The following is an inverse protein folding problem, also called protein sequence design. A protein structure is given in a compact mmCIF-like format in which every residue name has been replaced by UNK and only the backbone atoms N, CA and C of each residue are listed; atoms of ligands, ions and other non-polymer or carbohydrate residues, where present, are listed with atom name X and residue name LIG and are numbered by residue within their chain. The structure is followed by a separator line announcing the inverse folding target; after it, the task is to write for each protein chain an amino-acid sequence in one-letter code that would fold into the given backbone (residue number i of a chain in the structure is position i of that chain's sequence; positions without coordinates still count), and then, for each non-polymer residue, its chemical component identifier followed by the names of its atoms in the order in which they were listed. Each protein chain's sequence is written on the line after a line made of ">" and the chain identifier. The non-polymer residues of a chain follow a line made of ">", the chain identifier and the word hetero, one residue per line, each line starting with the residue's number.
data_IF_498009184152
#
_entry.id   IF_498009184152
#
_cell.length_a   1.000
_cell.length_b   1.000
_cell.length_c   1.000
_cell.angle_alpha   90.00
_cell.angle_beta   90.00
_cell.angle_gamma   90.00
#
_symmetry.space_group_name_H-M   'P 1'
#
loop_
_entity.id
_entity.type
_entity.pdbx_description
1 polymer ?
#
# COMPACT_ATOMS: atom_id res chain seq x y z
N UNK A 1 -12.72 4.26 3.51
CA UNK A 1 -13.95 4.36 3.87
C UNK A 1 -15.17 3.01 3.70
N UNK A 2 -14.58 2.38 4.71
CA UNK A 2 -15.80 1.05 4.60
C UNK A 2 -17.29 1.35 4.15
N UNK A 3 -17.14 0.73 2.91
CA UNK A 3 -18.64 0.12 2.59
C UNK A 3 -19.86 -0.61 3.03
N UNK A 4 -21.35 -0.62 3.01
CA UNK A 4 -21.91 -1.51 3.99
C UNK A 4 -21.93 -2.76 3.82
N UNK A 5 -21.22 -3.12 2.96
CA UNK A 5 -20.91 -4.41 1.97
C UNK A 5 -19.19 -5.09 2.58
N UNK A 6 -18.65 -4.35 3.02
CA UNK A 6 -17.06 -4.35 3.30
C UNK A 6 -16.36 -4.94 4.61
N UNK A 7 -17.47 -5.69 5.15
CA UNK A 7 -16.71 -6.08 6.61
C UNK A 7 -16.27 -7.55 6.31
N UNK A 8 -15.36 -6.97 5.33
CA UNK A 8 -14.29 -8.44 4.93
C UNK A 8 -12.82 -7.61 5.74
N UNK A 9 -12.05 -8.86 6.68
CA UNK A 9 -11.06 -8.50 7.54
C UNK A 9 -9.89 -7.77 6.82
N UNK A 10 -9.99 -8.44 5.62
CA UNK A 10 -8.87 -7.58 4.40
C UNK A 10 -8.73 -6.38 4.07
N UNK A 11 -10.28 -5.81 3.77
CA UNK A 11 -10.88 -4.42 3.76
C UNK A 11 -10.64 -3.74 4.66
N UNK A 12 -10.58 -4.12 6.07
CA UNK A 12 -10.12 -3.29 7.77
C UNK A 12 -8.94 -2.99 7.73
N UNK A 13 -8.24 -4.43 7.63
CA UNK A 13 -6.48 -4.40 7.31
C UNK A 13 -6.51 -3.30 6.44
N UNK A 14 -6.59 -3.58 5.12
CA UNK A 14 -6.31 -2.22 3.88
C UNK A 14 -6.76 -0.95 4.14
N UNK A 15 -7.85 -0.45 5.63
CA UNK A 15 -7.64 1.00 5.44
C UNK A 15 -7.12 1.31 6.88
N UNK A 16 -6.69 -0.12 7.71
CA UNK A 16 -5.88 0.37 9.18
C UNK A 16 -4.14 0.75 8.27
N UNK A 17 -4.02 0.06 7.42
CA UNK A 17 -2.19 0.31 6.58
C UNK A 17 -2.72 1.80 6.20
N UNK A 18 -3.50 2.52 5.61
CA UNK A 18 -3.14 3.76 5.43
C UNK A 18 -3.51 4.56 6.37
N UNK A 19 -4.23 4.22 7.55
CA UNK A 19 -4.12 4.99 8.23
C UNK A 19 -2.92 4.65 9.10
N UNK A 20 -2.07 3.47 9.66
CA UNK A 20 -0.84 3.89 9.98
C UNK A 20 0.75 4.27 9.15
N UNK A 21 0.03 4.44 7.60
CA UNK A 21 0.74 4.83 6.93
C UNK A 21 0.73 6.86 7.30
N UNK A 22 -0.32 7.57 7.21
CA UNK A 22 -0.75 8.40 7.92
C UNK A 22 0.04 8.89 8.98
N UNK A 23 -0.19 7.99 9.78
CA UNK A 23 0.80 8.35 11.40
C UNK A 23 2.13 7.68 11.40
N UNK A 24 2.41 7.49 10.58
CA UNK A 24 4.07 7.22 11.08
C UNK A 24 4.87 7.72 9.59
N UNK A 25 4.39 8.08 8.62
CA UNK A 25 5.28 9.20 7.75
C UNK A 25 4.31 10.06 7.48
N UNK A 26 3.32 10.95 8.20
CA UNK A 26 2.90 11.98 7.98
C UNK A 26 1.10 12.50 6.83
N UNK A 27 0.49 12.67 7.11
CA UNK A 27 -0.60 12.76 6.44
C UNK A 27 0.16 13.68 5.37
N UNK A 28 0.66 14.92 5.23
CA UNK A 28 1.04 15.51 3.96
C UNK A 28 2.05 14.56 3.21
N UNK A 29 2.86 13.76 3.75
CA UNK A 29 3.98 13.24 3.21
C UNK A 29 2.89 11.65 2.34
N UNK A 30 2.31 10.99 2.99
CA UNK A 30 1.59 10.10 2.52
C UNK A 30 0.55 10.45 1.62
N UNK A 31 0.27 11.85 1.36
CA UNK A 31 -1.15 12.38 0.24
C UNK A 31 0.02 12.58 -0.93
N UNK A 32 1.16 12.89 -0.82
CA UNK A 32 2.12 13.47 -2.12
C UNK A 32 2.57 12.07 -2.21
N UNK A 33 2.59 10.66 -1.62
CA UNK A 33 3.09 9.40 -2.05
C UNK A 33 2.70 9.19 -3.75
N UNK A 34 3.69 8.50 -4.35
CA UNK A 34 3.06 8.26 -5.51
C UNK A 34 2.14 7.20 -4.77
N UNK A 35 0.38 6.67 -5.78
CA UNK A 35 -0.19 6.05 -5.60
C UNK A 35 0.19 4.66 -5.42
N UNK A 36 0.77 4.09 -6.38
CA UNK A 36 1.34 2.79 -6.51
C UNK A 36 1.82 2.69 -5.04
N UNK A 37 3.01 3.47 -4.16
CA UNK A 37 3.28 3.28 -3.34
C UNK A 37 2.59 2.61 -2.47
N UNK A 38 1.24 3.59 -2.14
CA UNK A 38 0.65 4.17 -1.15
C UNK A 38 -0.42 3.11 -0.88
N UNK A 39 -1.11 2.84 -2.24
CA UNK A 39 -2.00 1.77 -2.38
C UNK A 39 -1.51 0.14 -2.55
N UNK A 40 -0.04 0.30 -3.42
CA UNK A 40 0.32 -1.03 -3.30
C UNK A 40 1.01 -1.66 -2.01
N UNK A 41 1.19 -0.84 -0.91
CA UNK A 41 1.42 -1.37 0.51
C UNK A 41 0.13 -1.69 1.15
N UNK A 42 -0.68 -1.32 0.59
CA UNK A 42 -2.31 -1.43 1.51
C UNK A 42 -2.89 -2.58 1.45
N UNK A 43 -2.48 -2.81 -0.58
CA UNK A 43 -2.96 -4.32 -0.81
C UNK A 43 -2.27 -5.59 -0.63
N UNK A 44 -0.83 -4.92 -0.99
CA UNK A 44 0.49 -5.96 -0.50
C UNK A 44 0.65 -6.80 1.02
N UNK A 45 -0.30 -6.04 2.12
CA UNK A 45 0.23 -6.05 3.35
C UNK A 45 -1.43 -7.05 4.00
N UNK A 46 -2.46 -6.35 3.29
CA UNK A 46 -3.66 -6.34 3.80
C UNK A 46 -4.26 -8.36 3.60
N UNK A 47 -3.26 -9.15 3.24
CA UNK A 47 -4.02 -10.85 3.43
C UNK A 47 -4.75 -10.50 2.41
N UNK A 48 -5.20 -9.45 1.25
CA UNK A 48 -6.30 -9.74 0.28
C UNK A 48 -6.40 -11.03 -0.19
N UNK A 49 -7.33 -12.05 -0.29
CA UNK A 49 -7.85 -13.16 -0.63
C UNK A 49 -8.04 -13.15 -2.33
N UNK A 50 -7.86 -11.98 -2.88
CA UNK A 50 -8.43 -11.78 -4.22
C UNK A 50 -7.32 -12.47 -5.30
N UNK A 51 -7.27 -13.17 -5.86
CA UNK A 51 -6.34 -13.83 -6.62
C UNK A 51 -5.84 -12.33 -8.05
N UNK A 52 -6.46 -11.77 -8.37
CA UNK A 52 -6.18 -10.79 -9.01
C UNK A 52 -7.77 -9.37 -8.74
N UNK A 53 -6.41 -8.16 -8.47
CA UNK A 53 -7.44 -6.40 -8.16
C UNK A 53 -7.67 -6.01 -9.47
N UNK A 54 -8.26 -4.83 -9.94
CA UNK A 54 -8.57 -4.50 -10.71
C UNK A 54 -7.83 -3.55 -11.18
N UNK A 55 -7.41 -3.16 -12.12
CA UNK A 55 -6.73 -2.08 -12.41
C UNK A 55 -6.36 -0.64 -12.12
N UNK A 56 -5.54 0.36 -11.80
CA UNK A 56 -4.49 -0.24 -11.79
C UNK A 56 -3.69 -1.11 -10.48
N UNK A 57 -4.81 -1.36 -9.29
CA UNK A 57 -4.42 -2.19 -8.50
C UNK A 57 -3.63 -3.01 -8.42
N UNK A 58 -3.82 -3.98 -9.18
CA UNK A 58 -3.01 -5.40 -9.44
C UNK A 58 -1.86 -4.79 -10.08
N UNK A 59 -1.44 -4.01 -10.65
CA UNK A 59 -0.15 -3.42 -11.11
C UNK A 59 0.78 -3.07 -9.64
N UNK A 60 -0.04 -2.20 -9.15
CA UNK A 60 0.45 -1.25 -7.52
C UNK A 60 1.01 -2.50 -6.42
N UNK A 61 0.29 -3.36 -6.49
CA UNK A 61 0.39 -4.97 -5.49
C UNK A 61 1.58 -5.52 -6.02
N UNK A 62 1.59 -5.80 -7.23
CA UNK A 62 3.10 -6.26 -7.58
C UNK A 62 4.05 -5.55 -7.54
N UNK A 63 3.56 -4.34 -8.17
CA UNK A 63 4.97 -3.77 -8.13
C UNK A 63 5.44 -3.22 -6.59
N UNK A 64 4.53 -3.25 -5.64
CA UNK A 64 4.94 -2.80 -4.62
C UNK A 64 5.74 -4.31 -3.58
N UNK A 65 5.31 -5.20 -4.16
CA UNK A 65 5.95 -6.57 -3.15
C UNK A 65 7.26 -6.80 -4.40
N UNK A 66 7.31 -6.17 -4.94
CA UNK A 66 8.71 -6.68 -6.07
C UNK A 66 9.49 -5.72 -4.99
N UNK A 67 9.44 -4.54 -5.07
CA UNK A 67 10.34 -3.54 -4.39
C UNK A 67 10.53 -3.79 -2.67
N UNK A 68 9.24 -4.20 -2.26
CA UNK A 68 9.74 -4.69 -0.31
C UNK A 68 10.42 -6.22 -0.71
N UNK A 69 10.38 -6.98 -1.31
CA UNK A 69 10.87 -8.15 -1.62
C UNK A 69 12.26 -7.92 -1.49
N UNK A 70 12.73 -6.68 -2.15
CA UNK A 70 14.26 -6.50 -2.99
C UNK A 70 15.14 -5.91 -2.17
N UNK A 71 14.74 -4.79 -0.83
CA UNK A 71 15.04 -4.24 -0.77
C UNK A 71 14.37 -4.23 0.83
N UNK A 72 15.55 -3.89 1.82
CA UNK A 72 15.14 -3.88 3.54
C UNK A 72 15.86 -2.63 4.02
N UNK A 73 14.93 -1.74 5.46
CA UNK A 73 15.24 -0.65 5.63
C UNK A 73 15.43 0.57 4.41
N UNK A 74 16.96 0.89 4.54
CA UNK A 74 17.56 2.00 4.23
C UNK A 74 17.37 2.09 2.86
N UNK A 75 17.27 0.88 2.34
CA UNK A 75 17.63 0.26 0.75
C UNK A 75 16.21 1.07 0.24
N UNK A 76 15.00 0.24 1.05
CA UNK A 76 13.53 0.62 0.56
C UNK A 76 13.67 2.00 0.41
N UNK A 77 13.43 2.69 1.56
CA UNK A 77 13.52 3.98 1.58
C UNK A 77 14.10 4.57 0.40
N UNK A 78 15.43 5.02 0.18
CA UNK A 78 16.06 5.80 -1.01
C UNK A 78 15.51 4.90 -2.65
N UNK A 79 15.03 3.78 -2.23
CA UNK A 79 14.19 3.17 -3.64
C UNK A 79 13.30 4.20 -3.76
N UNK A 80 12.41 4.37 -2.73
CA UNK A 80 10.69 4.99 -2.93
C UNK A 80 11.36 6.58 -3.08
N UNK A 81 12.08 6.77 -2.42
CA UNK A 81 12.15 8.62 -2.32
C UNK A 81 12.71 8.93 -3.42
N UNK A 82 13.76 8.10 -4.62
CA UNK A 82 14.15 8.10 -5.83
C UNK A 82 13.58 8.52 -7.23
N UNK A 83 12.06 8.00 -6.98
CA UNK A 83 10.50 7.78 -7.75
C UNK A 83 9.78 9.13 -7.66
N UNK A 84 9.69 9.76 -6.77
CA UNK A 84 9.52 10.95 -6.25
C UNK A 84 10.14 12.41 -6.80
#
# INVERSE_FOLDING_TARGET
>A
MVTPRGWRFYYIEYELIHQWQSESFGFISTWLAPSWVAEGMAYFLSDDPRDVLNEPFESYRIKYGRVFGQFSGLELKLALESEI
#
